data_IF_118694240701
#
_entry.id   IF_118694240701
#
_cell.length_a   1.000
_cell.length_b   1.000
_cell.length_c   1.000
_cell.angle_alpha   90.00
_cell.angle_beta   90.00
_cell.angle_gamma   90.00
#
_symmetry.space_group_name_H-M   'P 1'
#
loop_
_entity.id
_entity.type
_entity.pdbx_description
1 polymer ?
#
# COMPACT_ATOMS: atom_id res chain seq x y z
N UNK A 1 36.93 30.09 -28.76
CA UNK A 1 35.62 30.05 -27.62
C UNK A 1 34.44 29.44 -28.69
N UNK A 2 34.65 28.01 -28.44
CA UNK A 2 33.91 27.53 -29.13
C UNK A 2 32.81 26.87 -28.08
N UNK A 3 31.81 27.47 -27.81
CA UNK A 3 30.38 27.24 -27.07
C UNK A 3 30.30 25.79 -27.94
N UNK A 4 30.34 24.93 -27.70
CA UNK A 4 29.65 23.49 -28.29
C UNK A 4 28.26 23.31 -27.60
N UNK A 5 26.99 23.47 -27.82
CA UNK A 5 26.28 23.88 -27.02
C UNK A 5 25.53 22.08 -26.63
N UNK A 6 26.20 22.38 -24.78
CA UNK A 6 25.83 21.33 -24.12
C UNK A 6 24.64 21.01 -24.61
N UNK A 7 23.92 19.83 -25.55
CA UNK A 7 22.58 19.90 -25.67
C UNK A 7 22.39 18.86 -24.13
N UNK A 8 21.17 19.22 -23.68
CA UNK A 8 20.48 18.49 -22.25
C UNK A 8 20.61 17.27 -22.40
N UNK A 9 21.41 16.22 -22.24
CA UNK A 9 20.84 15.28 -22.55
C UNK A 9 19.93 14.41 -21.56
N UNK A 10 18.25 14.31 -21.97
CA UNK A 10 16.88 13.74 -20.97
C UNK A 10 17.99 12.58 -20.56
N UNK A 11 18.70 12.62 -19.24
CA UNK A 11 18.81 11.27 -18.38
C UNK A 11 17.76 10.45 -17.64
N UNK A 12 16.69 10.70 -17.76
CA UNK A 12 15.45 10.36 -17.46
C UNK A 12 15.09 9.65 -18.69
N UNK A 13 15.32 9.75 -19.59
CA UNK A 13 14.26 8.95 -20.96
C UNK A 13 14.68 7.37 -20.37
N UNK A 14 15.51 7.01 -20.31
CA UNK A 14 16.18 5.59 -20.54
C UNK A 14 15.91 5.01 -18.88
N UNK A 15 15.65 5.88 -17.84
CA UNK A 15 15.27 5.35 -16.26
C UNK A 15 13.81 4.61 -16.11
N UNK A 16 14.04 3.34 -15.01
CA UNK A 16 12.95 3.21 -14.98
C UNK A 16 13.14 3.34 -13.40
N UNK A 17 12.36 4.64 -12.43
CA UNK A 17 12.25 4.91 -11.22
C UNK A 17 10.92 3.56 -10.48
N UNK A 18 11.08 3.74 -9.07
CA UNK A 18 9.87 3.33 -8.37
C UNK A 18 8.37 3.89 -9.19
N UNK A 19 7.27 2.95 -8.95
CA UNK A 19 6.28 3.64 -9.74
C UNK A 19 5.88 4.94 -9.04
N UNK A 20 6.44 4.79 -7.76
CA UNK A 20 6.04 6.12 -6.32
C UNK A 20 7.15 7.12 -6.63
N UNK A 21 7.92 7.16 -7.34
CA UNK A 21 8.92 8.01 -7.89
C UNK A 21 8.67 8.85 -9.17
N UNK A 22 9.57 10.35 -8.79
CA UNK A 22 9.92 11.12 -9.94
C UNK A 22 11.35 10.70 -10.21
N UNK A 23 11.42 10.59 -11.61
CA UNK A 23 12.90 11.08 -12.00
C UNK A 23 13.25 12.42 -12.10
N UNK A 24 14.34 12.89 -11.89
CA UNK A 24 15.08 14.38 -11.74
C UNK A 24 15.91 14.37 -12.79
N UNK A 25 15.93 14.85 -13.92
CA UNK A 25 16.94 14.85 -14.74
C UNK A 25 18.03 16.42 -14.12
N UNK A 26 19.38 15.73 -14.62
CA UNK A 26 20.71 16.67 -13.98
C UNK A 26 21.59 16.65 -15.31
N UNK A 27 23.04 17.00 -14.81
CA UNK A 27 23.83 17.23 -16.02
C UNK A 27 24.98 16.20 -15.69
N UNK A 28 24.58 15.44 -16.89
CA UNK A 28 24.95 14.21 -16.90
C UNK A 28 24.88 13.02 -15.88
N UNK A 29 23.38 12.93 -15.41
CA UNK A 29 23.27 12.29 -14.19
C UNK A 29 21.65 12.51 -14.25
N UNK A 30 21.04 11.31 -13.25
CA UNK A 30 19.69 11.44 -13.13
C UNK A 30 19.60 11.44 -11.46
N UNK A 31 18.22 11.27 -11.25
CA UNK A 31 17.94 10.79 -9.51
C UNK A 31 16.37 10.63 -9.42
N UNK A 32 16.33 9.70 -8.69
CA UNK A 32 15.09 9.06 -8.52
C UNK A 32 14.86 9.86 -7.13
N UNK A 33 13.43 10.84 -6.81
CA UNK A 33 13.23 11.00 -5.72
C UNK A 33 11.43 10.38 -5.55
N UNK A 34 11.60 9.51 -4.36
CA UNK A 34 10.14 9.12 -3.83
C UNK A 34 9.35 10.13 -3.70
N UNK A 35 8.01 10.08 -3.96
CA UNK A 35 6.89 11.21 -4.15
C UNK A 35 6.69 11.60 -2.67
N UNK A 36 5.68 12.26 -2.51
CA UNK A 36 5.17 12.81 -1.33
C UNK A 36 4.47 11.94 -0.34
N UNK A 37 5.06 11.31 0.82
CA UNK A 37 4.12 10.28 1.22
C UNK A 37 5.09 9.05 1.41
N UNK A 38 5.82 9.25 0.37
CA UNK A 38 6.80 7.54 0.20
C UNK A 38 8.01 8.14 0.84
N UNK A 39 9.04 6.95 1.10
CA UNK A 39 10.26 6.97 1.37
C UNK A 39 11.35 5.72 0.88
N UNK A 40 12.73 5.63 0.16
CA UNK A 40 13.15 5.07 0.13
C UNK A 40 14.65 5.96 -1.04
N UNK A 41 14.67 4.74 -1.65
CA UNK A 41 16.09 5.41 -2.47
C UNK A 41 15.64 5.84 -3.77
N UNK A 42 14.48 5.71 -4.29
CA UNK A 42 13.81 6.40 -5.37
C UNK A 42 13.80 5.15 -6.52
N UNK A 43 14.24 4.23 -6.58
CA UNK A 43 14.03 2.77 -7.12
C UNK A 43 13.30 2.15 -6.57
N UNK A 44 12.94 1.82 -5.07
CA UNK A 44 12.14 2.02 -4.06
C UNK A 44 11.98 2.52 -3.19
N UNK A 45 10.45 2.76 -3.03
CA UNK A 45 9.36 3.65 -2.75
C UNK A 45 8.33 2.83 -1.76
N UNK A 46 8.95 3.10 0.06
CA UNK A 46 7.75 2.50 0.35
C UNK A 46 6.72 3.22 1.13
N UNK A 47 5.43 3.19 1.70
CA UNK A 47 4.66 4.11 2.25
C UNK A 47 5.14 4.92 3.93
N UNK A 48 5.53 6.24 3.85
CA UNK A 48 6.44 6.11 4.80
C UNK A 48 5.86 5.86 5.87
N UNK A 49 4.72 5.86 5.96
CA UNK A 49 4.27 5.66 7.53
C UNK A 49 4.28 4.35 7.58
N UNK A 50 3.91 3.20 6.91
CA UNK A 50 4.24 1.80 7.09
C UNK A 50 5.96 1.42 7.49
N UNK A 51 6.70 2.41 6.74
CA UNK A 51 8.06 1.59 6.86
C UNK A 51 8.54 2.42 8.62
N UNK A 52 7.88 3.42 9.06
CA UNK A 52 7.97 3.53 10.28
C UNK A 52 7.13 2.44 11.59
N UNK A 53 6.49 1.10 10.44
CA UNK A 53 5.70 0.01 11.91
C UNK A 53 6.58 -0.93 11.70
N UNK A 54 6.88 -1.63 12.67
CA UNK A 54 8.18 -2.62 12.41
C UNK A 54 7.74 -3.83 12.48
N UNK A 55 6.17 -4.09 12.71
CA UNK A 55 5.12 -5.22 12.04
C UNK A 55 4.75 -5.05 10.48
N UNK A 56 5.16 -4.27 9.78
CA UNK A 56 4.81 -3.85 8.40
C UNK A 56 5.76 -4.18 7.68
N UNK A 57 7.41 -3.91 8.21
CA UNK A 57 8.58 -4.55 7.37
C UNK A 57 8.75 -5.11 6.49
N UNK A 58 8.15 -6.96 6.48
CA UNK A 58 7.82 -7.91 6.07
C UNK A 58 6.40 -7.85 4.64
N UNK A 59 5.97 -7.13 4.67
CA UNK A 59 4.58 -6.46 4.22
C UNK A 59 4.73 -5.70 3.03
N UNK A 60 3.63 -5.98 1.72
CA UNK A 60 3.47 -5.18 0.80
C UNK A 60 2.43 -4.59 0.92
N UNK A 61 2.03 -3.13 0.89
CA UNK A 61 0.77 -2.38 0.20
C UNK A 61 -0.02 -2.48 -0.59
N UNK A 62 -0.75 -3.19 -0.45
CA UNK A 62 -1.48 -4.17 -1.38
C UNK A 62 -2.97 -2.92 -2.03
N UNK A 63 -3.48 -2.40 -1.18
CA UNK A 63 -4.44 -1.69 -1.14
C UNK A 63 -4.98 -0.68 0.41
N UNK A 64 -5.03 0.30 -0.07
CA UNK A 64 -5.71 1.20 0.93
C UNK A 64 -6.74 2.54 0.66
N UNK A 65 -7.21 2.64 1.66
CA UNK A 65 -8.74 3.34 2.12
C UNK A 65 -8.54 4.29 2.89
N UNK A 66 -8.60 5.79 2.37
CA UNK A 66 -8.74 6.50 3.29
C UNK A 66 -10.07 6.78 4.06
N UNK A 67 -10.30 7.28 5.38
CA UNK A 67 -11.31 7.47 5.99
C UNK A 67 -11.72 8.59 6.02
N UNK A 68 -13.02 9.00 5.47
CA UNK A 68 -13.53 10.19 4.52
C UNK A 68 -13.91 10.74 6.15
N UNK A 69 -13.04 11.96 6.13
CA UNK A 69 -13.07 13.50 7.31
C UNK A 69 -14.84 13.63 7.69
N UNK A 70 -15.65 13.35 6.61
CA UNK A 70 -16.92 13.63 6.27
C UNK A 70 -17.76 12.34 6.43
N UNK A 71 -18.93 12.13 6.83
CA UNK A 71 -19.98 11.14 6.89
C UNK A 71 -19.96 10.51 5.13
N UNK A 72 -18.61 9.70 5.10
CA UNK A 72 -18.34 8.66 4.39
C UNK A 72 -19.99 7.63 3.96
N UNK A 73 -20.77 8.00 2.53
CA UNK A 73 -21.61 7.01 2.17
C UNK A 73 -21.30 5.19 1.73
N UNK A 74 -20.73 5.03 2.89
CA UNK A 74 -20.09 3.78 2.47
C UNK A 74 -21.08 2.61 1.61
N UNK A 75 -22.01 2.82 1.97
CA UNK A 75 -22.67 2.01 1.51
C UNK A 75 -23.87 2.32 0.23
N UNK A 76 -23.61 3.41 -0.41
CA UNK A 76 -24.02 4.11 -1.27
C UNK A 76 -22.68 4.33 -2.85
N UNK A 77 -21.89 4.57 -2.40
CA UNK A 77 -20.77 4.74 -3.32
C UNK A 77 -19.82 4.51 -2.62
N UNK A 78 -19.01 3.54 -2.86
CA UNK A 78 -17.74 3.30 -1.80
C UNK A 78 -17.00 3.96 -2.27
N UNK A 79 -16.52 4.08 -1.22
CA UNK A 79 -14.97 5.12 -1.26
C UNK A 79 -13.76 4.43 -2.37
N UNK A 80 -13.16 4.95 -2.96
CA UNK A 80 -12.53 4.51 -3.79
C UNK A 80 -10.73 3.90 -3.37
N UNK A 81 -10.09 2.89 -3.84
CA UNK A 81 -8.85 2.82 -2.79
C UNK A 81 -7.88 3.81 -3.18
N UNK A 82 -6.91 4.54 -2.45
CA UNK A 82 -6.01 5.10 -3.08
C UNK A 82 -4.82 5.10 -3.03
N UNK A 83 -4.87 3.30 -2.97
CA UNK A 83 -3.67 2.52 -3.68
C UNK A 83 -4.69 0.98 -3.96
N UNK A 84 -4.18 0.79 -5.24
CA UNK A 84 -4.64 -0.55 -5.49
C UNK A 84 -3.77 -1.32 -6.49
N UNK A 85 -2.83 -2.33 -6.04
CA UNK A 85 -1.96 -3.22 -6.54
C UNK A 85 -1.96 -4.39 -6.41
N UNK A 86 -3.09 -4.94 -6.48
CA UNK A 86 -3.24 -6.50 -6.00
C UNK A 86 -2.95 -7.09 -7.27
N UNK A 87 -2.70 -6.80 -8.92
CA UNK A 87 -2.24 -7.21 -9.69
C UNK A 87 -1.09 -7.79 -9.81
N UNK A 88 0.12 -6.81 -8.89
CA UNK A 88 1.46 -7.04 -8.99
C UNK A 88 1.90 -8.00 -7.96
N UNK A 89 0.52 -8.69 -6.86
CA UNK A 89 1.18 -9.91 -6.09
C UNK A 89 0.91 -11.20 -6.76
N UNK A 90 1.68 -12.13 -7.01
CA UNK A 90 1.94 -13.04 -7.52
C UNK A 90 1.30 -14.02 -6.19
N UNK A 91 2.27 -14.40 -4.84
CA UNK A 91 2.48 -15.35 -4.01
C UNK A 91 2.22 -14.40 -2.37
N UNK A 92 1.76 -14.80 -1.42
CA UNK A 92 1.85 -14.38 0.03
C UNK A 92 1.08 -15.73 0.74
N UNK A 93 2.02 -15.69 1.78
CA UNK A 93 1.83 -16.79 2.81
C UNK A 93 0.83 -15.93 4.31
N UNK A 94 1.03 -14.60 4.31
CA UNK A 94 0.28 -14.28 5.26
C UNK A 94 -0.73 -12.55 4.86
N UNK A 95 -1.56 -12.48 5.48
CA UNK A 95 -2.33 -11.18 5.42
C UNK A 95 -2.32 -10.26 6.58
N UNK A 96 -2.38 -9.08 6.27
CA UNK A 96 -2.62 -7.77 7.53
C UNK A 96 -3.32 -6.89 6.45
N UNK A 97 -4.26 -6.27 7.71
CA UNK A 97 -5.05 -5.11 7.71
C UNK A 97 -4.25 -4.05 9.19
N UNK A 98 -4.61 -3.03 8.38
CA UNK A 98 -3.76 -1.71 9.43
C UNK A 98 -4.61 -1.10 9.60
N UNK A 99 -5.40 -0.47 10.59
CA UNK A 99 -5.77 1.17 10.61
C UNK A 99 -5.01 2.09 11.70
N UNK A 100 -4.81 3.34 10.35
CA UNK A 100 -4.33 4.25 11.20
C UNK A 100 -5.20 5.57 11.61
N UNK A 101 -5.42 6.25 12.79
CA UNK A 101 -6.10 7.29 13.34
C UNK A 101 -4.45 8.36 13.54
N UNK A 102 -4.31 9.58 12.89
CA UNK A 102 -3.18 10.76 13.32
C UNK A 102 -2.03 9.25 13.16
N UNK A 103 -1.38 9.35 14.55
CA UNK A 103 -0.30 9.09 14.73
C UNK A 103 -0.42 7.16 15.69
N UNK A 104 -1.27 7.16 15.60
CA UNK A 104 -1.77 6.12 16.02
C UNK A 104 -2.32 4.91 15.37
N UNK A 105 -2.18 3.54 15.68
CA UNK A 105 -2.39 2.44 14.68
C UNK A 105 -2.49 1.48 15.15
N UNK A 106 -3.60 0.37 14.54
CA UNK A 106 -3.76 -0.83 15.13
C UNK A 106 -3.19 -1.75 13.89
N UNK A 107 -2.83 -3.45 13.73
CA UNK A 107 -1.87 -3.66 12.96
C UNK A 107 -2.41 -5.19 13.47
N UNK A 108 -3.18 -5.88 12.40
CA UNK A 108 -3.76 -7.80 12.15
C UNK A 108 -3.07 -8.33 11.74
N UNK A 109 -2.16 -8.82 11.60
CA UNK A 109 -2.13 -9.74 11.18
C UNK A 109 -2.24 -11.55 11.51
N UNK A 110 -2.42 -12.24 10.19
CA UNK A 110 -2.90 -13.34 10.40
C UNK A 110 -2.58 -14.71 8.93
N UNK A 111 -2.48 -15.87 9.23
CA UNK A 111 -2.38 -16.87 8.18
C UNK A 111 -3.28 -16.52 6.73
N UNK A 112 -2.53 -16.23 5.67
CA UNK A 112 -3.36 -16.50 4.78
C UNK A 112 -5.04 -17.54 4.54
N UNK A 113 -6.25 -16.71 4.22
CA UNK A 113 -7.22 -17.17 4.13
C UNK A 113 -7.54 -17.54 2.36
N UNK A 114 -6.82 -16.83 1.49
CA UNK A 114 -7.31 -17.34 0.37
C UNK A 114 -6.13 -16.38 -0.36
N UNK A 115 -5.34 -17.68 -1.78
CA UNK A 115 -4.45 -17.50 -2.54
C UNK A 115 -4.49 -16.34 -3.53
N UNK A 116 -6.22 -16.01 -3.16
CA UNK A 116 -6.65 -14.91 -4.86
C UNK A 116 -6.45 -13.24 -3.74
N UNK A 117 -5.20 -12.57 -4.31
CA UNK A 117 -4.77 -11.25 -4.08
C UNK A 117 -5.70 -10.29 -4.36
N UNK A 118 -7.27 -10.34 -5.14
CA UNK A 118 -8.18 -10.06 -5.34
C UNK A 118 -9.25 -10.37 -4.44
N UNK A 119 -9.17 -11.10 -3.32
CA UNK A 119 -10.06 -10.96 -2.58
C UNK A 119 -9.68 -10.44 -1.40
N UNK A 120 -8.34 -9.91 -1.01
CA UNK A 120 -8.01 -8.79 -0.16
C UNK A 120 -8.56 -7.53 -0.40
N UNK A 121 -8.95 -6.50 1.00
CA UNK A 121 -9.68 -5.34 0.94
C UNK A 121 -10.45 -5.66 1.42
N UNK A 122 -11.46 -4.20 1.81
CA UNK A 122 -12.85 -4.13 2.41
C UNK A 122 -14.05 -4.45 1.22
N UNK A 123 -14.56 -5.97 2.24
CA UNK A 123 -16.07 -6.57 1.32
C UNK A 123 -17.07 -5.83 1.16
N UNK A 124 -17.22 -5.87 -0.40
CA UNK A 124 -18.44 -5.08 -0.79
C UNK A 124 -19.48 -5.74 -0.20
N UNK A 125 -21.11 -5.28 -0.18
CA UNK A 125 -22.34 -6.54 -0.24
C UNK A 125 -23.01 -6.38 -1.20
N UNK A 126 -22.71 -5.48 -2.62
CA UNK A 126 -23.24 -5.59 -3.41
C UNK A 126 -22.68 -6.95 -5.00
N UNK A 127 -23.35 -6.85 -5.69
CA UNK A 127 -23.28 -8.43 -6.68
C UNK A 127 -21.92 -7.81 -7.34
N UNK A 128 -21.59 -6.26 -7.32
CA UNK A 128 -20.37 -5.91 -8.36
C UNK A 128 -19.70 -4.12 -7.55
N UNK A 129 -18.53 -5.29 -7.33
CA UNK A 129 -17.85 -4.15 -6.67
C UNK A 129 -16.83 -3.11 -7.31
N UNK A 130 -17.71 -3.42 -8.98
CA UNK A 130 -16.54 -2.48 -9.55
C UNK A 130 -15.75 -3.45 -10.23
N UNK A 131 -15.23 -4.14 -9.78
CA UNK A 131 -14.31 -5.28 -10.33
C UNK A 131 -14.96 -7.13 -10.72
N UNK A 132 -16.29 -6.45 -10.45
CA UNK A 132 -16.78 -7.89 -11.46
C UNK A 132 -16.72 -9.51 -10.46
N UNK A 133 -16.10 -9.15 -8.93
CA UNK A 133 -16.00 -9.78 -8.04
C UNK A 133 -17.44 -10.66 -7.46
N UNK A 134 -17.90 -11.72 -7.36
CA UNK A 134 -19.18 -11.97 -6.24
C UNK A 134 -18.70 -11.73 -4.93
N UNK A 135 -19.88 -11.28 -4.01
CA UNK A 135 -19.89 -10.74 -3.47
C UNK A 135 -19.36 -11.50 -2.11
N UNK A 136 -18.53 -10.92 -0.64
CA UNK A 136 -17.34 -11.84 -0.19
C UNK A 136 -18.24 -12.43 1.15
N UNK A 137 -17.59 -13.23 1.40
CA UNK A 137 -18.26 -13.64 2.83
C UNK A 137 -17.80 -13.07 3.88
N UNK A 138 -18.39 -12.20 4.36
CA UNK A 138 -17.88 -10.97 5.50
C UNK A 138 -17.53 -11.63 7.04
N UNK A 139 -17.32 -13.09 6.96
CA UNK A 139 -17.03 -14.12 7.75
C UNK A 139 -16.26 -15.21 7.66
N UNK A 140 -14.92 -15.07 8.02
CA UNK A 140 -14.42 -16.33 7.94
C UNK A 140 -13.35 -16.78 8.54
N UNK A 141 -13.03 -18.21 9.28
CA UNK A 141 -12.10 -18.79 10.28
C UNK A 141 -10.93 -18.20 9.68
N UNK A 142 -10.01 -17.87 10.59
CA UNK A 142 -8.41 -17.13 10.60
C UNK A 142 -8.06 -17.59 11.10
N UNK A 143 -6.14 -18.42 11.29
CA UNK A 143 -5.43 -18.78 12.35
C UNK A 143 -4.56 -18.00 12.30
N UNK A 144 -3.43 -17.56 13.26
CA UNK A 144 -2.53 -17.36 13.71
C UNK A 144 -2.28 -15.63 13.87
N UNK A 145 -3.30 -14.85 14.30
CA UNK A 145 -3.74 -13.76 14.67
C UNK A 145 -3.27 -13.64 15.40
N UNK A 146 -2.00 -12.34 15.28
CA UNK A 146 -1.27 -11.24 15.68
C UNK A 146 -1.97 -10.01 15.66
N UNK A 147 -2.36 -9.02 16.15
CA UNK A 147 -2.32 -7.75 16.50
C UNK A 147 -1.57 -6.82 17.76
N UNK A 148 -1.15 -5.70 16.91
CA UNK A 148 0.20 -4.59 17.37
C UNK A 148 -0.61 -3.77 16.97
N UNK A 149 -0.29 -2.76 18.02
CA UNK A 149 -0.41 -0.97 18.28
C UNK A 149 0.83 -0.31 19.20
N UNK A 150 0.66 1.08 18.39
CA UNK A 150 1.51 1.42 19.23
C UNK A 150 0.81 2.43 20.10
N UNK A 151 -0.20 2.16 20.32
CA UNK A 151 -1.00 2.32 21.66
C UNK A 151 -1.08 0.96 22.83
N UNK A 152 -1.24 1.51 24.31
CA UNK A 152 -0.42 0.85 24.94
C UNK A 152 -1.79 0.16 25.56
N UNK A 153 -1.63 -1.21 25.60
CA UNK A 153 -3.28 -1.99 26.27
C UNK A 153 -3.81 -2.83 24.42
N UNK A 154 -3.50 -2.35 23.13
CA UNK A 154 -4.32 -3.06 22.46
C UNK A 154 -3.66 -4.12 21.53
N UNK A 155 -2.62 -4.90 22.34
CA UNK A 155 -2.29 -5.86 21.75
C UNK A 155 -2.15 -6.69 22.00
N UNK A 156 -1.78 -8.40 21.91
CA UNK A 156 -2.29 -9.99 21.74
C UNK A 156 -1.63 -10.85 20.62
N UNK A 157 -1.37 -12.29 20.67
CA UNK A 157 -0.99 -13.14 19.88
C UNK A 157 -1.37 -14.36 20.01
N UNK A 158 -1.59 -15.32 18.96
CA UNK A 158 -1.89 -16.83 19.15
C UNK A 158 -4.20 -16.91 19.34
N UNK A 159 -4.24 -15.99 18.42
CA UNK A 159 -5.73 -15.89 18.81
C UNK A 159 -5.85 -17.14 17.63
N UNK A 160 -6.73 -17.81 17.59
CA UNK A 160 -7.13 -18.87 17.15
C UNK A 160 -8.85 -19.24 16.58
#
# INVERSE_FOLDING_TARGET
DTVEGCLNIDDCASVSCSPHATCVDGINSYTCNCNTGYVGDGFICEDAFLAGIPEAQDYELVYALDIPAIKPNYELSGPAYSKDSHLAVSDFSRIAYYLKLDSSYVWVSMNTFTDDASKIGVPCLSLDCGDGVVPTVIQQVVGNVNVDSNVAGLGGSGLT
#
